data_IF_087356172191
#
_entry.id   IF_087356172191
#
_cell.length_a   1.000
_cell.length_b   1.000
_cell.length_c   1.000
_cell.angle_alpha   90.00
_cell.angle_beta   90.00
_cell.angle_gamma   90.00
#
_symmetry.space_group_name_H-M   'P 1'
#
loop_
_entity.id
_entity.type
_entity.pdbx_description
1 polymer ?
#
# COMPACT_ATOMS: atom_id res chain seq x y z
N UNK A 1 11.83 -18.25 -23.20
CA UNK A 1 12.12 -18.92 -21.53
C UNK A 1 11.40 -17.47 -20.97
N UNK A 2 10.57 -17.37 -20.13
CA UNK A 2 9.62 -16.24 -19.51
C UNK A 2 10.72 -15.99 -18.44
N UNK A 3 11.10 -14.32 -18.55
CA UNK A 3 12.07 -14.11 -17.85
C UNK A 3 11.39 -13.73 -16.70
N UNK A 4 10.27 -13.56 -15.91
CA UNK A 4 9.97 -13.21 -14.86
C UNK A 4 11.08 -12.51 -13.85
N UNK A 5 11.39 -11.68 -13.95
CA UNK A 5 12.52 -10.91 -12.91
C UNK A 5 11.80 -11.45 -11.51
N UNK A 6 12.43 -11.84 -10.46
CA UNK A 6 12.14 -12.02 -9.51
C UNK A 6 11.36 -10.85 -9.02
N UNK A 7 10.41 -10.52 -8.67
CA UNK A 7 9.06 -9.88 -8.18
C UNK A 7 9.76 -9.42 -6.39
N UNK A 8 10.73 -8.42 -6.75
CA UNK A 8 11.55 -7.92 -5.82
C UNK A 8 10.08 -6.67 -5.47
N UNK A 9 9.87 -6.85 -3.97
CA UNK A 9 8.85 -6.04 -3.59
C UNK A 9 9.38 -4.48 -3.97
N UNK A 10 8.96 -3.57 -3.98
CA UNK A 10 9.02 -1.97 -3.97
C UNK A 10 9.65 -1.76 -3.27
N UNK A 11 11.03 -1.12 -3.13
CA UNK A 11 11.51 -0.60 -1.98
C UNK A 11 10.68 0.82 -1.34
N UNK A 12 10.90 0.86 0.33
CA UNK A 12 9.45 1.64 0.49
C UNK A 12 8.36 1.03 1.24
N UNK A 13 7.83 -0.49 0.08
CA UNK A 13 6.76 -0.49 1.16
C UNK A 13 6.44 -1.36 2.41
N UNK A 14 7.94 -1.59 2.76
CA UNK A 14 8.19 -2.49 4.24
C UNK A 14 7.56 -1.54 5.20
N UNK A 15 7.44 0.17 5.23
CA UNK A 15 7.13 1.05 6.38
C UNK A 15 5.59 1.33 6.54
N UNK A 16 5.17 1.17 5.04
CA UNK A 16 3.29 1.49 4.75
C UNK A 16 2.94 0.72 6.23
N UNK A 17 1.90 1.57 6.66
CA UNK A 17 1.01 1.71 7.56
C UNK A 17 -0.32 1.90 7.16
N UNK A 18 -1.32 1.39 7.73
CA UNK A 18 -2.87 1.75 7.73
C UNK A 18 -3.78 1.94 8.66
N UNK A 19 -4.45 3.42 8.77
CA UNK A 19 -5.43 3.54 9.46
C UNK A 19 -6.51 4.02 8.96
N UNK A 20 -7.97 3.68 9.61
CA UNK A 20 -9.19 3.41 9.29
C UNK A 20 -9.74 4.95 10.01
N UNK A 21 -10.65 5.77 9.64
CA UNK A 21 -11.13 6.76 9.83
C UNK A 21 -12.53 6.83 9.85
N UNK A 22 -13.47 7.64 10.05
CA UNK A 22 -14.84 7.95 9.65
C UNK A 22 -15.18 8.13 8.10
N UNK A 23 -14.09 8.91 7.05
CA UNK A 23 -14.26 9.02 5.86
C UNK A 23 -13.42 7.78 5.12
N UNK A 24 -13.07 6.97 5.36
CA UNK A 24 -12.09 6.07 4.67
C UNK A 24 -10.60 5.82 5.18
N UNK A 25 -10.16 5.07 4.65
CA UNK A 25 -8.55 4.71 5.00
C UNK A 25 -7.23 5.18 4.35
N UNK A 26 -6.51 5.44 5.57
CA UNK A 26 -5.18 6.40 4.63
C UNK A 26 -4.23 5.55 4.88
N UNK A 27 -3.35 5.47 3.55
CA UNK A 27 -1.84 4.66 4.00
C UNK A 27 -0.60 5.59 4.15
N UNK A 28 -0.01 5.36 4.92
CA UNK A 28 1.20 6.02 5.09
C UNK A 28 2.39 5.73 5.33
N UNK A 29 3.53 6.24 4.85
CA UNK A 29 4.68 5.66 5.29
C UNK A 29 5.00 5.92 6.62
N UNK A 30 5.84 5.14 7.80
CA UNK A 30 6.16 5.62 8.99
C UNK A 30 7.47 6.24 9.01
N UNK A 31 8.53 6.25 8.02
CA UNK A 31 9.40 6.85 7.92
C UNK A 31 9.09 8.17 7.52
N UNK A 32 8.62 8.34 5.93
CA UNK A 32 8.43 9.76 5.75
C UNK A 32 6.71 10.11 5.79
N UNK A 33 7.11 10.87 6.98
CA UNK A 33 5.22 11.36 7.51
C UNK A 33 4.83 12.48 6.20
N UNK A 34 5.41 12.92 4.75
CA UNK A 34 5.14 13.43 4.14
C UNK A 34 3.64 12.64 2.57
N UNK A 35 4.20 11.12 3.03
CA UNK A 35 3.86 10.51 2.19
C UNK A 35 3.02 9.41 2.55
N UNK A 36 1.91 10.18 2.12
CA UNK A 36 0.49 9.43 2.71
C UNK A 36 -0.77 9.94 1.40
N UNK A 37 -1.59 8.75 1.09
CA UNK A 37 -2.74 8.67 0.41
C UNK A 37 -3.77 8.28 1.50
N UNK A 38 -5.44 9.35 1.18
CA UNK A 38 -6.39 8.83 1.66
C UNK A 38 -6.92 8.55 0.15
N UNK A 39 -7.71 7.43 0.37
CA UNK A 39 -9.29 6.72 -0.10
C UNK A 39 -10.77 6.47 0.75
N UNK A 40 -11.98 6.88 -0.02
CA UNK A 40 -13.31 6.56 0.75
C UNK A 40 -13.03 5.21 0.41
N UNK A 41 -12.85 4.10 0.01
CA UNK A 41 -12.68 2.43 -0.18
C UNK A 41 -11.36 1.79 -0.12
N UNK A 42 -11.24 0.88 0.13
CA UNK A 42 -10.54 0.15 0.24
C UNK A 42 -11.04 -1.29 0.02
N UNK A 43 -9.74 -2.10 -1.39
CA UNK A 43 -10.02 -3.43 -1.60
C UNK A 43 -8.86 -4.40 -1.47
N UNK A 44 -9.25 -5.64 -0.63
CA UNK A 44 -8.19 -6.34 -0.15
C UNK A 44 -8.01 -6.74 -2.29
N UNK A 45 -6.36 -7.47 -2.11
CA UNK A 45 -5.61 -7.60 -3.15
C UNK A 45 -6.42 -9.40 -3.54
N UNK A 46 -6.59 -10.14 -2.36
CA UNK A 46 -7.05 -10.74 -2.41
C UNK A 46 -8.73 -11.08 -3.38
N UNK A 47 -9.61 -9.89 -3.49
CA UNK A 47 -10.99 -9.88 -3.33
C UNK A 47 -11.04 -9.27 -5.29
N UNK A 48 -9.90 -8.87 -5.48
CA UNK A 48 -9.87 -8.34 -7.25
C UNK A 48 -8.76 -9.01 -8.26
N UNK A 49 -8.16 -10.36 -7.64
CA UNK A 49 -7.29 -11.01 -7.84
C UNK A 49 -8.12 -12.23 -8.78
#
# INVERSE_FOLDING_TARGET
MDEREPSSEPAGTETIEAYETDDGVVFYDAENPLAWVETSRTLALDEVA
#
